data_IF_034461906693
#
_entry.id   IF_034461906693
#
_cell.length_a   1.000
_cell.length_b   1.000
_cell.length_c   1.000
_cell.angle_alpha   90.00
_cell.angle_beta   90.00
_cell.angle_gamma   90.00
#
_symmetry.space_group_name_H-M   'P 1'
#
loop_
_entity.id
_entity.type
_entity.pdbx_description
1 polymer ?
#
# COMPACT_ATOMS: atom_id res chain seq x y z
N UNK A 1 -9.40 34.76 -25.42
CA UNK A 1 -10.47 34.72 -24.31
C UNK A 1 -11.34 33.13 -24.57
N UNK A 2 -11.62 32.87 -25.86
CA UNK A 2 -12.28 31.50 -26.20
C UNK A 2 -11.66 30.17 -25.74
N UNK A 3 -10.06 29.90 -25.92
CA UNK A 3 -9.58 28.97 -25.67
C UNK A 3 -9.91 28.30 -23.95
N UNK A 4 -9.61 29.25 -23.23
CA UNK A 4 -9.60 29.35 -22.06
C UNK A 4 -11.58 28.76 -21.60
N UNK A 5 -12.63 28.85 -22.54
CA UNK A 5 -13.48 28.00 -22.42
C UNK A 5 -14.06 26.88 -22.58
N UNK A 6 -13.03 26.14 -23.75
CA UNK A 6 -12.73 24.86 -24.36
C UNK A 6 -12.02 23.65 -23.24
N UNK A 7 -11.14 24.95 -22.87
CA UNK A 7 -10.29 23.93 -21.68
C UNK A 7 -11.49 23.05 -20.21
N UNK A 8 -12.37 23.75 -19.62
CA UNK A 8 -13.08 23.58 -18.83
C UNK A 8 -14.08 22.38 -19.61
N UNK A 9 -14.48 22.33 -21.09
CA UNK A 9 -15.14 21.30 -21.58
C UNK A 9 -14.01 19.91 -21.48
N UNK A 10 -12.92 19.99 -21.78
CA UNK A 10 -12.19 18.58 -21.74
C UNK A 10 -11.17 18.21 -20.61
N UNK A 11 -11.23 19.21 -19.48
CA UNK A 11 -10.46 18.50 -18.19
C UNK A 11 -11.37 17.06 -17.86
N UNK A 12 -12.58 17.21 -18.12
CA UNK A 12 -13.46 16.47 -17.27
C UNK A 12 -13.23 15.06 -17.73
N UNK A 13 -13.18 14.93 -19.48
CA UNK A 13 -12.69 13.32 -20.00
C UNK A 13 -11.24 12.96 -19.96
N UNK A 14 -10.28 13.43 -19.61
CA UNK A 14 -8.67 12.87 -18.95
C UNK A 14 -9.36 12.30 -17.90
N UNK A 15 -9.77 13.20 -16.77
CA UNK A 15 -9.93 13.02 -15.68
C UNK A 15 -10.53 11.48 -15.00
N UNK A 16 -11.94 11.49 -16.59
CA UNK A 16 -12.53 10.36 -16.09
C UNK A 16 -11.88 8.81 -16.66
N UNK A 17 -10.93 9.31 -18.10
CA UNK A 17 -10.30 8.31 -18.24
C UNK A 17 -9.14 7.61 -17.49
N UNK A 18 -8.60 8.54 -16.83
CA UNK A 18 -7.75 8.29 -15.84
C UNK A 18 -8.05 7.38 -14.56
N UNK A 19 -9.54 8.11 -14.14
CA UNK A 19 -10.27 7.21 -13.21
C UNK A 19 -10.63 5.88 -13.67
N UNK A 20 -10.79 5.48 -15.00
CA UNK A 20 -11.24 3.97 -15.39
C UNK A 20 -9.83 2.97 -15.30
N UNK A 21 -8.20 4.01 -15.94
CA UNK A 21 -7.51 3.19 -16.21
C UNK A 21 -7.06 2.67 -14.61
N UNK A 22 -7.07 3.04 -13.50
CA UNK A 22 -6.60 3.05 -12.25
C UNK A 22 -7.57 2.45 -11.84
N UNK A 23 -8.56 2.00 -12.50
CA UNK A 23 -9.27 0.40 -11.55
C UNK A 23 -8.81 -0.59 -11.92
N UNK A 24 -7.64 -0.78 -12.79
CA UNK A 24 -6.82 -1.66 -12.84
C UNK A 24 -5.61 -2.19 -11.20
N UNK A 25 -6.07 -1.10 -10.11
CA UNK A 25 -5.35 -1.36 -9.25
C UNK A 25 -6.35 -2.89 -8.35
N UNK A 26 -7.10 -2.93 -8.53
CA UNK A 26 -8.20 -3.41 -8.05
C UNK A 26 -7.96 -5.39 -8.71
N UNK A 27 -7.02 -5.29 -9.83
CA UNK A 27 -6.71 -6.47 -10.55
C UNK A 27 -6.00 -7.22 -9.99
N UNK A 28 -5.06 -6.23 -9.23
CA UNK A 28 -3.65 -7.36 -8.73
C UNK A 28 -3.67 -8.19 -7.92
N UNK A 29 -4.62 -8.63 -6.89
CA UNK A 29 -4.81 -9.51 -6.30
C UNK A 29 -5.38 -10.54 -7.47
N UNK A 30 -6.22 -10.90 -8.31
CA UNK A 30 -6.17 -11.82 -9.16
C UNK A 30 -5.63 -12.09 -9.99
N UNK A 31 -4.23 -10.89 -10.38
CA UNK A 31 -3.21 -11.50 -11.32
C UNK A 31 -2.08 -12.89 -10.21
N UNK A 32 -2.11 -12.64 -8.84
CA UNK A 32 -0.91 -12.84 -7.79
C UNK A 32 -1.70 -14.23 -7.55
N UNK A 33 -2.92 -14.02 -7.33
CA UNK A 33 -3.68 -15.11 -6.37
C UNK A 33 -3.47 -16.77 -6.85
N UNK A 34 -3.49 -17.56 -6.59
CA UNK A 34 -3.62 -19.02 -7.03
C UNK A 34 -2.59 -19.15 -8.47
N UNK A 35 -1.75 -18.32 -8.90
CA UNK A 35 -1.01 -18.39 -9.96
C UNK A 35 0.26 -18.74 -9.72
N UNK A 36 1.19 -19.09 -11.37
CA UNK A 36 2.49 -19.33 -11.05
C UNK A 36 3.33 -18.09 -12.02
N UNK A 37 2.75 -17.05 -11.53
CA UNK A 37 3.11 -15.56 -12.28
C UNK A 37 4.15 -15.46 -10.89
N UNK A 38 5.45 -14.82 -11.33
CA UNK A 38 6.84 -14.94 -10.93
C UNK A 38 6.66 -13.44 -9.76
N UNK A 39 7.16 -12.95 -8.74
CA UNK A 39 7.45 -11.76 -8.46
C UNK A 39 7.70 -10.32 -9.09
N UNK A 40 6.87 -9.14 -9.26
CA UNK A 40 6.70 -8.15 -10.06
C UNK A 40 8.06 -7.45 -10.04
N UNK A 41 8.78 -7.24 -10.89
CA UNK A 41 9.60 -6.37 -11.37
C UNK A 41 9.76 -5.22 -11.90
N UNK A 42 8.18 -4.77 -12.37
CA UNK A 42 8.03 -3.99 -13.11
C UNK A 42 6.75 -3.08 -12.80
N UNK A 43 6.17 -1.62 -12.75
CA UNK A 43 4.94 -1.31 -12.71
C UNK A 43 4.17 -1.87 -13.26
N UNK A 44 2.77 -1.66 -13.03
CA UNK A 44 1.71 -2.54 -13.50
C UNK A 44 1.34 -1.64 -15.63
N UNK A 45 0.93 -2.52 -16.03
CA UNK A 45 0.82 -1.83 -17.29
C UNK A 45 -0.40 -0.54 -16.90
N UNK A 46 -1.48 -0.58 -16.00
CA UNK A 46 -2.56 0.52 -15.98
C UNK A 46 -1.51 1.70 -15.42
N UNK A 47 -0.47 1.76 -14.71
CA UNK A 47 0.53 2.80 -14.61
C UNK A 47 1.01 3.35 -15.32
N UNK A 48 1.72 2.59 -16.56
CA UNK A 48 2.05 2.87 -17.28
C UNK A 48 0.91 4.00 -18.51
N UNK A 49 -0.17 3.47 -18.50
CA UNK A 49 -1.10 4.13 -19.11
C UNK A 49 -1.49 5.26 -19.01
N UNK A 50 -1.91 5.36 -17.42
CA UNK A 50 -2.07 6.62 -16.68
C UNK A 50 -0.57 7.69 -17.19
N UNK A 51 0.26 7.04 -17.02
CA UNK A 51 1.56 8.11 -17.24
C UNK A 51 1.54 8.52 -19.02
N UNK A 52 1.17 7.64 -19.97
CA UNK A 52 0.97 8.27 -21.32
C UNK A 52 -0.46 8.70 -21.08
N UNK A 53 -1.60 8.79 -20.73
CA UNK A 53 -2.58 9.76 -20.78
C UNK A 53 -2.33 10.93 -20.28
N UNK A 54 -1.60 10.89 -19.21
CA UNK A 54 -1.11 12.48 -18.54
C UNK A 54 -0.12 12.95 -19.54
N UNK A 55 0.35 12.31 -20.41
CA UNK A 55 1.43 13.19 -20.90
C UNK A 55 0.99 13.58 -22.53
N UNK A 56 -0.05 12.94 -22.90
CA UNK A 56 -1.39 13.10 -23.80
C UNK A 56 -1.39 14.47 -23.87
N UNK A 57 -2.29 14.41 -22.52
CA UNK A 57 -3.07 15.79 -22.45
C UNK A 57 -2.29 17.09 -22.28
N UNK A 58 -0.93 16.67 -21.91
CA UNK A 58 -0.16 17.93 -22.33
C UNK A 58 0.32 18.19 -23.39
N UNK A 59 0.07 17.26 -24.43
CA UNK A 59 0.43 17.25 -25.73
C UNK A 59 -0.29 18.29 -26.29
N UNK A 60 -1.65 17.64 -25.70
CA UNK A 60 -3.34 18.45 -26.70
C UNK A 60 -3.06 19.67 -26.53
N UNK A 61 -2.57 20.12 -24.86
CA UNK A 61 -3.38 21.21 -24.19
C UNK A 61 -2.07 22.55 -25.12
N UNK A 62 -1.15 21.82 -25.27
CA UNK A 62 -0.13 22.65 -26.10
C UNK A 62 -0.07 23.18 -27.58
N UNK A 63 -0.78 22.09 -27.60
CA UNK A 63 -1.35 22.06 -29.28
C UNK A 63 -2.34 23.15 -29.58
N UNK A 64 -2.94 23.10 -28.33
CA UNK A 64 -4.08 24.17 -28.17
C UNK A 64 -3.45 25.83 -27.72
N UNK A 65 -1.97 25.85 -28.08
CA UNK A 65 -1.49 27.36 -27.63
C UNK A 65 -1.80 27.85 -26.00
N UNK A 66 -2.11 26.60 -25.12
CA UNK A 66 -2.34 26.83 -23.65
C UNK A 66 -0.81 27.83 -23.27
N UNK A 67 -1.12 28.09 -22.24
CA UNK A 67 0.34 28.84 -21.68
C UNK A 67 0.75 27.66 -20.78
N UNK A 68 2.37 27.47 -20.69
CA UNK A 68 2.78 26.36 -19.82
C UNK A 68 2.04 26.61 -18.35
N UNK A 69 2.03 27.69 -17.74
CA UNK A 69 1.56 27.76 -16.48
C UNK A 69 -0.07 27.24 -16.30
N UNK A 70 -0.47 27.63 -17.61
CA UNK A 70 -2.25 26.97 -17.50
C UNK A 70 -2.12 25.61 -17.47
N UNK A 71 -1.53 24.48 -17.98
CA UNK A 71 -1.19 23.62 -18.78
C UNK A 71 -0.37 22.85 -17.38
N UNK A 72 0.54 23.48 -16.56
CA UNK A 72 0.93 22.64 -15.41
C UNK A 72 0.23 23.02 -14.38
N UNK A 73 -0.93 23.79 -13.97
CA UNK A 73 -1.61 24.00 -12.63
C UNK A 73 -2.72 22.98 -12.89
N UNK A 74 -3.33 22.75 -13.85
CA UNK A 74 -4.45 21.77 -14.50
C UNK A 74 -4.11 20.11 -14.44
N UNK A 75 -2.97 20.00 -15.09
CA UNK A 75 -1.73 18.35 -14.81
C UNK A 75 -1.42 18.41 -13.18
N UNK A 76 -1.34 19.39 -12.86
CA UNK A 76 -1.41 19.23 -11.05
C UNK A 76 -1.99 18.66 -10.26
N UNK A 77 -3.23 19.19 -10.96
CA UNK A 77 -4.86 18.86 -10.49
C UNK A 77 -5.46 17.69 -10.79
N UNK A 78 -5.14 17.35 -11.91
CA UNK A 78 -5.57 16.09 -12.61
C UNK A 78 -4.64 15.04 -11.68
N UNK A 79 -3.12 14.88 -11.35
CA UNK A 79 -2.60 14.08 -11.28
C UNK A 79 -2.54 13.81 -9.24
N UNK A 80 -2.84 15.10 -8.66
CA UNK A 80 -3.26 15.03 -7.38
C UNK A 80 -4.39 14.50 -7.41
N UNK A 81 -5.33 14.56 -8.10
CA UNK A 81 -6.24 13.71 -7.90
C UNK A 81 -6.37 11.76 -8.32
N UNK A 82 -5.69 12.05 -9.01
CA UNK A 82 -5.15 10.36 -9.53
C UNK A 82 -4.77 9.66 -8.68
N UNK A 83 -3.91 10.41 -7.67
CA UNK A 83 -2.91 9.65 -6.84
C UNK A 83 -3.85 9.63 -5.55
N UNK A 84 -4.95 10.64 -5.29
CA UNK A 84 -5.65 10.07 -4.07
C UNK A 84 -7.02 9.15 -4.28
N UNK A 85 -7.39 8.86 -5.55
CA UNK A 85 -8.22 7.74 -6.48
C UNK A 85 -7.33 5.89 -5.86
N UNK A 86 -5.86 6.23 -6.32
CA UNK A 86 -4.83 4.98 -6.46
C UNK A 86 -4.99 4.86 -5.27
N UNK A 87 -4.57 6.03 -4.52
CA UNK A 87 -4.47 5.48 -2.78
C UNK A 87 -5.39 5.02 -2.15
N UNK A 88 -7.04 5.46 -2.69
CA UNK A 88 -7.91 4.46 -1.99
C UNK A 88 -8.01 3.47 -2.64
N UNK A 89 -7.66 3.12 -3.66
CA UNK A 89 -7.68 1.60 -4.20
C UNK A 89 -6.90 0.65 -3.53
N UNK A 90 -5.86 1.21 -3.71
CA UNK A 90 -4.66 0.62 -2.72
C UNK A 90 -4.80 0.57 -0.85
N UNK A 91 -5.58 1.31 -0.78
CA UNK A 91 -5.51 0.91 0.82
C UNK A 91 -6.90 -0.30 0.62
N UNK A 92 -7.56 -0.48 -0.21
CA UNK A 92 -8.70 -1.69 0.02
C UNK A 92 -8.38 -3.34 -0.37
N UNK A 93 -7.10 -3.02 -1.30
CA UNK A 93 -6.16 -3.83 -1.65
C UNK A 93 -5.25 -4.41 -0.75
N UNK A 94 -4.51 -3.64 0.24
CA UNK A 94 -3.65 -3.96 1.21
C UNK A 94 -4.66 -4.53 2.55
N UNK A 95 -5.98 -3.89 2.89
CA UNK A 95 -6.71 -4.59 3.52
C UNK A 95 -7.18 -6.27 3.53
N UNK A 96 -7.71 -6.02 2.35
CA UNK A 96 -7.98 -7.36 1.45
C UNK A 96 -6.84 -8.33 1.77
N UNK A 97 -5.53 -8.09 1.45
CA UNK A 97 -4.32 -9.06 1.81
C UNK A 97 -3.95 -9.32 3.29
N UNK A 98 -4.25 -8.30 4.09
CA UNK A 98 -4.15 -8.12 5.48
C UNK A 98 -5.10 -9.45 6.06
N UNK A 99 -6.30 -8.98 5.75
CA UNK A 99 -7.48 -10.01 6.40
C UNK A 99 -6.97 -11.36 5.99
N UNK A 100 -6.52 -11.50 4.42
CA UNK A 100 -6.18 -12.83 3.82
C UNK A 100 -4.79 -13.68 4.51
N UNK A 101 -4.06 -13.05 4.84
CA UNK A 101 -3.15 -13.22 5.74
C UNK A 101 -3.04 -13.65 7.49
N UNK A 102 -4.29 -12.92 8.29
CA UNK A 102 -4.53 -13.06 9.53
C UNK A 102 -5.83 -14.64 9.50
N UNK A 103 -5.80 -14.39 8.49
CA UNK A 103 -6.64 -15.97 8.57
C UNK A 103 -5.80 -17.19 8.28
N UNK A 104 -5.02 -16.91 7.36
CA UNK A 104 -3.87 -18.03 7.13
C UNK A 104 -3.18 -18.21 8.45
N UNK A 105 -2.50 -17.57 8.87
CA UNK A 105 -1.92 -17.50 10.70
C UNK A 105 -2.61 -18.19 11.43
N UNK A 106 -4.27 -17.96 11.14
CA UNK A 106 -5.11 -18.87 12.41
C UNK A 106 -4.97 -20.31 12.12
N UNK A 107 -4.96 -20.55 10.83
CA UNK A 107 -4.83 -21.82 10.55
C UNK A 107 -3.39 -22.72 10.51
N UNK A 108 -2.00 -21.78 10.46
CA UNK A 108 -0.44 -22.36 10.37
C UNK A 108 -0.41 -22.66 11.90
N UNK A 109 -1.02 -21.59 13.16
CA UNK A 109 -0.79 -21.45 14.54
C UNK A 109 -1.20 -22.93 14.84
N UNK A 110 -2.24 -23.68 14.35
CA UNK A 110 -2.31 -25.34 14.76
C UNK A 110 -1.18 -26.77 14.20
N UNK A 111 -0.30 -26.37 13.47
CA UNK A 111 0.33 -27.36 12.71
C UNK A 111 1.83 -26.42 12.76
N UNK A 112 2.54 -26.73 14.26
CA UNK A 112 4.45 -27.00 14.40
C UNK A 112 4.77 -25.50 13.19
N UNK A 113 6.17 -25.59 13.64
CA UNK A 113 7.20 -24.19 13.52
C UNK A 113 7.10 -24.27 12.20
N UNK A 114 7.07 -22.89 12.00
CA UNK A 114 6.92 -21.66 11.02
C UNK A 114 8.52 -21.74 10.30
N UNK A 115 8.93 -21.96 9.48
CA UNK A 115 10.23 -21.78 8.90
C UNK A 115 9.42 -22.18 7.17
N UNK A 116 8.73 -20.84 6.63
CA UNK A 116 8.71 -21.11 5.08
C UNK A 116 9.11 -19.60 4.83
N UNK A 117 10.08 -19.19 3.83
CA UNK A 117 10.42 -18.34 3.09
C UNK A 117 8.96 -17.69 2.41
N UNK A 118 8.61 -16.79 3.29
CA UNK A 118 7.06 -16.16 2.95
C UNK A 118 7.29 -15.10 1.93
N UNK A 119 8.28 -14.64 1.21
CA UNK A 119 8.91 -14.04 0.23
C UNK A 119 8.21 -14.31 -1.07
N UNK A 120 7.87 -15.85 -1.31
CA UNK A 120 6.81 -15.69 -2.49
C UNK A 120 5.80 -16.25 -1.93
N UNK A 121 5.13 -16.02 -1.23
CA UNK A 121 3.80 -15.61 -1.07
C UNK A 121 2.94 -15.00 -2.02
N UNK A 122 2.14 -15.09 -2.18
CA UNK A 122 0.67 -14.33 -3.29
C UNK A 122 0.68 -12.92 -2.59
N UNK A 123 0.14 -12.79 -1.23
CA UNK A 123 0.55 -11.72 -0.79
C UNK A 123 1.50 -10.84 -0.62
N UNK A 124 2.83 -11.46 -0.66
CA UNK A 124 4.12 -10.76 -0.71
C UNK A 124 4.09 -9.97 -2.46
N UNK A 125 3.61 -10.87 -3.66
CA UNK A 125 3.67 -10.29 -4.56
C UNK A 125 2.36 -9.17 -4.84
N UNK A 126 1.79 -9.16 -4.58
CA UNK A 126 0.85 -8.66 -4.49
C UNK A 126 1.41 -7.06 -3.61
N UNK A 127 1.78 -6.91 -2.57
CA UNK A 127 2.37 -6.31 -1.84
C UNK A 127 3.52 -5.37 -2.92
N UNK A 128 4.48 -6.36 -2.92
CA UNK A 128 5.51 -5.95 -4.30
C UNK A 128 4.99 -5.32 -5.27
N UNK A 129 4.10 -5.59 -6.24
CA UNK A 129 3.59 -5.16 -6.87
C UNK A 129 2.88 -3.34 -6.79
N UNK A 130 1.99 -3.07 -5.52
CA UNK A 130 1.40 -1.85 -5.03
C UNK A 130 2.92 -1.07 -4.64
N UNK A 131 4.07 -1.88 -4.00
CA UNK A 131 5.39 -0.82 -4.04
C UNK A 131 5.73 0.35 -5.11
N UNK A 132 6.16 -0.92 -5.96
CA UNK A 132 6.40 -0.56 -7.79
C UNK A 132 5.98 0.28 -8.27
N UNK A 133 4.36 0.38 -8.23
CA UNK A 133 3.50 1.45 -8.54
C UNK A 133 3.37 2.68 -7.18
N UNK A 134 3.29 2.72 -6.28
CA UNK A 134 3.68 3.69 -5.17
C UNK A 134 4.93 4.52 -5.58
N UNK A 135 5.85 3.68 -6.31
CA UNK A 135 7.33 4.52 -6.32
C UNK A 135 7.06 5.39 -7.05
N UNK A 136 6.94 4.94 -8.06
CA UNK A 136 6.54 5.48 -9.74
C UNK A 136 5.99 6.67 -9.33
N UNK A 137 4.33 6.76 -8.99
CA UNK A 137 3.42 7.80 -8.41
C UNK A 137 4.38 9.15 -7.62
N UNK A 138 5.10 8.49 -6.62
CA UNK A 138 6.11 9.36 -5.87
C UNK A 138 7.08 9.89 -6.97
N UNK A 139 7.54 9.37 -7.62
CA UNK A 139 8.74 9.68 -8.24
C UNK A 139 8.28 10.45 -9.13
N UNK A 140 7.08 10.60 -9.88
CA UNK A 140 6.33 11.45 -11.16
C UNK A 140 5.73 12.84 -9.94
N UNK A 141 5.29 12.95 -8.76
CA UNK A 141 4.99 13.15 -7.97
C UNK A 141 6.33 14.55 -7.61
N UNK A 142 7.12 14.28 -7.27
CA UNK A 142 8.57 15.00 -6.89
C UNK A 142 8.87 15.82 -8.43
N UNK A 143 8.67 15.25 -9.50
CA UNK A 143 9.17 15.84 -10.46
C UNK A 143 7.68 17.25 -10.81
N UNK A 144 6.82 17.23 -10.19
CA UNK A 144 5.60 18.09 -10.00
C UNK A 144 5.25 19.14 -8.93
N UNK A 145 6.09 19.03 -7.86
CA UNK A 145 5.86 19.17 -6.19
C UNK A 145 4.97 18.87 -6.02
N UNK A 146 4.02 18.12 -5.85
CA UNK A 146 2.88 17.61 -5.42
C UNK A 146 3.66 17.02 -3.92
N UNK A 147 2.58 17.09 -2.63
CA UNK A 147 2.62 16.53 -1.52
C UNK A 147 2.52 14.85 -1.66
N UNK A 148 3.20 13.81 -0.79
CA UNK A 148 3.42 12.56 -1.14
C UNK A 148 3.10 11.47 0.23
N UNK A 149 2.83 12.21 1.15
CA UNK A 149 2.70 11.95 2.77
C UNK A 149 2.22 10.95 2.93
N UNK A 150 0.74 10.77 2.07
CA UNK A 150 -0.23 9.89 2.23
C UNK A 150 0.06 8.24 1.29
N UNK A 151 1.14 8.72 0.23
CA UNK A 151 1.83 7.85 -0.77
C UNK A 151 2.84 7.00 0.69
N UNK A 152 3.98 8.08 1.35
CA UNK A 152 4.97 6.66 2.25
C UNK A 152 4.42 6.47 3.31
N UNK A 153 2.94 7.12 3.81
CA UNK A 153 2.07 5.58 4.48
C UNK A 153 1.44 4.68 3.93
N UNK A 154 1.46 4.60 2.70
CA UNK A 154 0.88 3.43 1.85
C UNK A 154 2.14 2.77 1.99
N UNK A 155 3.10 2.96 1.30
CA UNK A 155 4.61 2.45 1.07
C UNK A 155 4.77 1.46 2.57
N UNK A 156 4.74 2.04 3.24
CA UNK A 156 5.22 1.75 4.82
C UNK A 156 4.28 0.68 5.37
N UNK A 157 2.45 0.73 5.14
CA UNK A 157 1.78 -0.09 5.30
C UNK A 157 2.20 -1.42 4.25
N UNK A 158 2.62 -1.27 2.97
CA UNK A 158 2.64 -2.65 2.03
C UNK A 158 4.40 -3.11 1.99
N UNK A 159 4.75 -2.32 3.05
CA UNK A 159 6.54 -3.20 3.56
C UNK A 159 6.02 -4.18 4.35
N UNK A 160 6.54 -5.51 4.36
CA UNK A 160 5.72 -6.34 5.56
C UNK A 160 7.19 -6.44 6.67
N UNK A 161 8.18 -5.66 6.67
CA UNK A 161 9.02 -5.32 7.72
C UNK A 161 8.75 -4.79 8.92
N UNK A 162 7.48 -4.42 9.13
CA UNK A 162 6.83 -3.54 9.95
C UNK A 162 5.70 -4.45 10.96
N UNK A 163 6.12 -5.29 11.49
CA UNK A 163 5.61 -5.29 12.70
C UNK A 163 6.02 -7.06 12.97
N UNK A 164 6.89 -7.09 14.01
CA UNK A 164 6.40 -8.32 15.16
C UNK A 164 7.66 -8.33 15.90
N UNK A 165 7.50 -7.55 16.85
CA UNK A 165 7.73 -7.46 18.49
C UNK A 165 7.22 -7.71 19.25
N UNK A 166 7.23 -9.56 19.28
CA UNK A 166 6.98 -10.81 20.35
C UNK A 166 7.26 -10.02 21.65
N UNK A 167 6.09 -9.56 22.32
CA UNK A 167 6.30 -9.31 23.51
C UNK A 167 6.44 -10.56 24.51
N UNK A 168 6.99 -10.96 24.77
CA UNK A 168 7.46 -12.03 25.74
C UNK A 168 6.39 -12.45 27.06
N UNK A 169 5.31 -13.39 26.85
CA UNK A 169 4.74 -13.01 28.62
C UNK A 169 5.94 -13.37 29.51
N UNK A 170 5.85 -12.68 30.45
CA UNK A 170 6.48 -12.68 31.24
C UNK A 170 6.07 -13.28 32.62
N UNK A 171 5.64 -14.92 32.60
CA UNK A 171 5.34 -15.47 33.74
C UNK A 171 6.34 -14.55 35.08
N UNK A 172 5.05 -13.91 35.60
CA UNK A 172 5.56 -13.39 37.43
C UNK A 172 5.28 -14.95 38.42
N UNK A 173 6.26 -15.68 37.95
CA UNK A 173 6.02 -16.36 39.00
C UNK A 173 6.51 -15.99 40.60
N UNK A 174 5.40 -15.90 41.13
CA UNK A 174 5.49 -15.65 42.62
C UNK A 174 6.34 -16.56 43.87
N UNK A 175 7.34 -15.70 44.28
CA UNK A 175 7.71 -16.73 45.52
C UNK A 175 7.07 -17.10 46.78
N UNK A 176 6.67 -18.13 46.84
CA UNK A 176 5.76 -18.58 48.19
C UNK A 176 7.13 -18.43 49.26
N UNK A 177 7.15 -17.51 50.07
CA UNK A 177 7.98 -17.51 51.58
C UNK A 177 7.30 -16.54 52.38
N UNK A 178 6.43 -17.31 53.55
CA UNK A 178 5.72 -17.09 54.87
C UNK A 178 6.40 -18.01 55.45
N UNK A 179 7.42 -17.57 56.22
CA UNK A 179 8.19 -18.08 57.09
C UNK A 179 7.46 -17.78 58.89
N UNK A 180 6.81 -18.41 59.47
CA UNK A 180 6.25 -17.41 60.91
C UNK A 180 6.41 -18.81 62.02
N UNK A 181 7.69 -18.21 62.90
CA UNK A 181 8.70 -19.60 63.94
C UNK A 181 8.19 -19.31 65.11
N UNK A 182 7.85 -20.40 65.58
CA UNK A 182 7.69 -20.48 66.91
C UNK A 182 7.12 -21.95 67.61
N UNK A 183 7.39 -22.83 68.63
CA UNK A 183 8.33 -23.31 69.20
C UNK A 183 8.54 -24.43 69.65
N UNK A 184 9.48 -25.16 69.76
CA UNK A 184 10.03 -26.15 70.29
C UNK A 184 9.99 -26.58 71.70
N UNK A 185 8.86 -27.43 72.48
CA UNK A 185 9.42 -27.90 73.83
C UNK A 185 9.28 -29.82 73.70
N UNK A 186 9.82 -30.49 73.46
CA UNK A 186 10.21 -31.83 74.29
C UNK A 186 9.67 -32.30 75.03
N UNK A 187 9.14 -33.50 75.18
CA UNK A 187 10.27 -34.84 75.18
C UNK A 187 9.09 -36.09 75.29
N UNK A 188 9.43 -37.17 74.66
CA UNK A 188 8.87 -38.29 75.23
C UNK A 188 8.62 -39.10 76.59
N UNK A 189 7.44 -40.24 76.37
CA UNK A 189 7.33 -41.01 77.07
C UNK A 189 6.18 -40.96 78.52
#
# INVERSE_FOLDING_TARGET
MACFKYAICNSPTTYKIIFQILDGVCGIPRQYRWTKKPAPTNISPYISETSATLKLFKDEMNHYCWSEENITSVYKQIFAESMKIFSVKAKQVLKSVEQTETSLQRFKRKSMPVNENNADSDENKIRRQLLLDLDYFKTLAASCHIEVSHIDELMLRANPSTETIQIPSLIQSVPSTLKASTANITEEV
#
